data_IF_690038110457
#
_entry.id   IF_690038110457
#
_cell.length_a   1.000
_cell.length_b   1.000
_cell.length_c   1.000
_cell.angle_alpha   90.00
_cell.angle_beta   90.00
_cell.angle_gamma   90.00
#
_symmetry.space_group_name_H-M   'P 1'
#
loop_
_entity.id
_entity.type
_entity.pdbx_description
1 polymer ?
#
# COMPACT_ATOMS: atom_id res chain seq x y z
N UNK A 1 9.17 -8.16 -30.69
CA UNK A 1 8.89 -6.71 -29.59
C UNK A 1 7.27 -7.39 -29.31
N UNK A 2 7.95 -7.16 -27.75
CA UNK A 2 7.07 -8.64 -27.28
C UNK A 2 5.86 -6.62 -26.40
N UNK A 3 4.92 -6.78 -26.76
CA UNK A 3 3.84 -5.69 -26.36
C UNK A 3 3.50 -6.14 -24.77
N UNK A 4 4.41 -4.83 -24.13
CA UNK A 4 4.05 -4.71 -22.49
C UNK A 4 3.14 -4.34 -22.16
N UNK A 5 1.66 -5.09 -22.35
CA UNK A 5 0.56 -4.92 -21.85
C UNK A 5 0.92 -3.48 -20.18
N UNK A 6 0.61 -2.53 -20.16
CA UNK A 6 0.77 -1.40 -19.13
C UNK A 6 -0.47 -1.81 -18.44
N UNK A 7 0.07 -3.18 -17.26
CA UNK A 7 -1.11 -3.34 -16.29
C UNK A 7 -0.82 -2.42 -15.29
N UNK A 8 -2.51 -2.03 -14.71
CA UNK A 8 -2.42 -0.87 -13.57
C UNK A 8 -2.55 -1.58 -12.08
N UNK A 9 -2.09 -1.29 -11.00
CA UNK A 9 -2.24 -2.07 -9.98
C UNK A 9 -3.94 -1.64 -9.66
N UNK A 10 -4.83 -2.84 -9.51
CA UNK A 10 -6.78 -2.24 -8.61
C UNK A 10 -6.25 -1.81 -7.99
N UNK A 11 -5.50 -2.13 -6.71
CA UNK A 11 -5.30 -1.61 -5.67
C UNK A 11 -5.08 0.12 -5.47
N UNK A 12 -3.75 0.25 -6.28
CA UNK A 12 -3.42 2.04 -5.99
C UNK A 12 -3.39 2.87 -7.51
N UNK A 13 -3.91 2.18 -8.58
CA UNK A 13 -4.39 2.46 -9.87
C UNK A 13 -3.11 3.17 -10.26
N UNK A 14 -1.45 2.96 -10.20
CA UNK A 14 -0.43 3.16 -10.51
C UNK A 14 0.15 1.85 -11.74
N UNK A 15 1.37 2.83 -12.44
CA UNK A 15 1.27 1.68 -13.20
C UNK A 15 2.37 0.14 -12.74
N UNK A 16 2.48 -0.88 -12.83
CA UNK A 16 3.27 -2.16 -12.63
C UNK A 16 4.28 -1.73 -13.15
N UNK A 17 5.79 -2.57 -12.63
CA UNK A 17 6.91 -3.05 -13.52
C UNK A 17 6.63 -4.34 -13.00
N UNK A 18 7.21 -5.30 -14.34
CA UNK A 18 6.51 -6.87 -14.42
C UNK A 18 6.74 -7.79 -13.33
N UNK A 19 7.66 -7.84 -12.25
CA UNK A 19 7.97 -8.66 -11.65
C UNK A 19 7.85 -9.22 -10.43
N UNK A 20 6.38 -9.03 -9.85
CA UNK A 20 5.75 -8.46 -8.90
C UNK A 20 3.95 -8.58 -8.40
N UNK A 21 3.55 -9.65 -9.03
CA UNK A 21 1.92 -9.99 -8.88
C UNK A 21 1.93 -10.99 -8.22
N UNK A 22 0.54 -10.57 -7.63
CA UNK A 22 -0.26 -11.62 -6.69
C UNK A 22 -1.24 -11.65 -7.38
N UNK A 23 -1.98 -12.74 -7.79
CA UNK A 23 -3.23 -12.80 -8.39
C UNK A 23 -3.98 -13.49 -7.14
N UNK A 24 -4.72 -12.34 -6.93
CA UNK A 24 -6.56 -12.45 -5.88
C UNK A 24 -7.50 -12.51 -6.70
N UNK A 25 -8.78 -13.31 -6.28
CA UNK A 25 -10.06 -13.23 -6.51
C UNK A 25 -10.44 -11.54 -6.82
N UNK A 26 -9.54 -11.02 -6.58
CA UNK A 26 -10.11 -9.47 -6.84
C UNK A 26 -9.27 -8.70 -8.06
N UNK A 27 -8.30 -9.45 -8.64
CA UNK A 27 -7.20 -9.48 -9.66
C UNK A 27 -5.69 -8.80 -9.59
N UNK A 28 -5.22 -8.08 -10.25
CA UNK A 28 -3.50 -7.68 -10.36
C UNK A 28 -3.74 -6.63 -9.18
N UNK A 29 -2.48 -6.59 -8.35
CA UNK A 29 -1.74 -5.94 -7.39
C UNK A 29 -0.82 -6.14 -6.93
N UNK A 30 0.20 -5.24 -6.95
CA UNK A 30 1.37 -5.33 -6.14
C UNK A 30 1.71 -5.95 -5.17
N UNK A 31 2.42 -7.04 -4.86
CA UNK A 31 2.70 -7.57 -3.88
C UNK A 31 3.08 -6.82 -2.51
N UNK A 32 3.25 -5.26 -2.85
CA UNK A 32 3.58 -4.13 -1.73
C UNK A 32 2.52 -2.97 -2.31
N UNK A 33 1.33 -3.66 -2.72
CA UNK A 33 0.42 -2.27 -2.80
C UNK A 33 0.11 -1.51 -2.01
N UNK A 34 1.19 -0.45 -1.67
CA UNK A 34 0.79 0.46 -1.11
C UNK A 34 -0.64 1.63 -0.76
N UNK A 35 -1.91 1.23 -0.23
CA UNK A 35 -2.60 2.06 0.03
C UNK A 35 -2.50 2.63 1.67
N UNK A 36 -1.73 3.47 1.43
CA UNK A 36 -1.65 4.41 2.73
C UNK A 36 -3.16 5.33 2.90
N UNK A 37 -4.11 5.22 1.75
CA UNK A 37 -5.36 5.99 1.63
C UNK A 37 -6.31 4.29 1.51
N UNK A 38 -6.13 3.33 2.43
CA UNK A 38 -7.86 2.51 2.68
C UNK A 38 -7.67 2.95 4.07
N UNK A 39 -8.71 2.57 4.86
CA UNK A 39 -8.93 2.81 6.28
C UNK A 39 -8.69 1.28 7.00
N UNK A 40 -7.92 1.37 7.69
CA UNK A 40 -7.47 -0.27 8.38
C UNK A 40 -9.02 -0.68 8.84
N UNK A 41 -8.77 -2.21 9.57
CA UNK A 41 -10.05 -2.25 9.60
C UNK A 41 -10.64 -2.06 10.93
N UNK A 42 -9.56 -1.48 11.70
CA UNK A 42 -10.43 -0.96 13.15
C UNK A 42 -11.20 0.49 12.91
N UNK A 43 -10.12 1.63 11.78
CA UNK A 43 -11.04 2.70 11.48
C UNK A 43 -12.03 2.60 10.98
N UNK A 44 -12.32 1.22 10.23
CA UNK A 44 -13.87 1.01 9.42
C UNK A 44 -14.45 0.59 10.51
N UNK A 45 -14.68 -0.53 11.61
CA UNK A 45 -15.42 -0.97 12.44
C UNK A 45 -15.68 0.46 13.44
N UNK A 46 -15.02 1.69 13.74
CA UNK A 46 -15.11 2.75 14.51
C UNK A 46 -16.19 3.18 13.64
N UNK A 47 -16.24 3.69 12.28
CA UNK A 47 -16.68 4.63 11.38
C UNK A 47 -18.26 3.75 11.49
N UNK A 48 -18.46 2.75 10.93
CA UNK A 48 -20.10 1.84 11.71
C UNK A 48 -20.69 1.53 12.82
N UNK A 49 -19.82 1.77 13.60
CA UNK A 49 -20.29 1.45 15.18
C UNK A 49 -20.83 3.34 15.84
N UNK A 50 -19.84 4.32 15.19
CA UNK A 50 -19.92 5.60 16.35
C UNK A 50 -20.04 6.59 15.04
N UNK A 51 -20.08 6.42 13.90
CA UNK A 51 -20.09 7.43 12.85
C UNK A 51 -20.81 7.21 11.44
N UNK A 52 -21.71 6.37 11.72
CA UNK A 52 -22.66 6.08 10.51
C UNK A 52 -23.77 7.28 10.33
N UNK A 53 -24.55 7.81 11.42
CA UNK A 53 -25.87 8.30 11.10
C UNK A 53 -25.34 10.20 11.03
N UNK A 54 -24.02 11.00 10.93
CA UNK A 54 -23.46 11.86 10.63
C UNK A 54 -22.45 12.08 9.94
N UNK A 55 -22.27 13.46 8.75
CA UNK A 55 -21.24 13.60 8.07
C UNK A 55 -19.82 13.16 8.39
N UNK A 56 -19.26 12.05 7.73
CA UNK A 56 -17.90 12.01 8.23
C UNK A 56 -16.97 12.60 7.13
N UNK A 57 -17.05 12.63 5.59
CA UNK A 57 -16.11 13.01 4.57
C UNK A 57 -16.96 14.27 3.59
N UNK A 58 -15.80 15.14 3.84
CA UNK A 58 -15.74 16.68 3.23
C UNK A 58 -14.89 16.20 1.79
N UNK A 59 -15.62 16.60 1.22
CA UNK A 59 -15.63 17.31 -0.17
C UNK A 59 -15.25 18.52 -0.71
N UNK A 60 -13.58 18.59 -0.80
CA UNK A 60 -13.34 20.07 -0.93
C UNK A 60 -13.68 20.60 -2.09
N UNK A 61 -13.79 19.62 -3.24
CA UNK A 61 -13.89 20.41 -4.58
C UNK A 61 -15.52 20.58 -4.96
N UNK A 62 -16.52 19.62 -4.08
CA UNK A 62 -17.81 20.11 -4.08
C UNK A 62 -18.31 20.77 -3.21
N UNK A 63 -17.59 21.12 -1.80
CA UNK A 63 -17.61 21.99 -0.75
C UNK A 63 -19.52 21.18 -0.12
N UNK A 64 -18.75 19.80 -0.09
CA UNK A 64 -19.84 18.74 0.38
C UNK A 64 -19.96 18.00 1.21
N UNK A 65 -20.14 17.86 2.80
CA UNK A 65 -20.12 16.61 3.42
C UNK A 65 -21.22 15.53 3.06
N UNK A 66 -20.68 14.96 3.61
CA UNK A 66 -21.55 13.13 3.59
C UNK A 66 -21.14 12.54 4.24
N UNK A 67 -22.03 11.45 4.75
CA UNK A 67 -22.50 10.20 5.78
C UNK A 67 -21.82 9.07 5.21
N UNK A 68 -21.59 7.91 5.91
CA UNK A 68 -21.33 6.58 5.37
C UNK A 68 -21.77 6.39 4.12
N UNK A 69 -23.28 5.93 4.27
CA UNK A 69 -23.90 5.94 3.19
C UNK A 69 -24.21 6.34 2.07
N UNK A 70 -24.17 7.73 2.04
CA UNK A 70 -24.16 8.46 0.69
C UNK A 70 -22.98 8.98 0.07
N UNK A 71 -21.71 7.94 0.20
CA UNK A 71 -20.25 8.04 -0.28
C UNK A 71 -20.71 6.74 -1.11
N UNK A 72 -20.06 7.04 -2.48
CA UNK A 72 -19.94 6.19 -3.72
C UNK A 72 -18.69 4.93 -3.26
N UNK A 73 -19.22 3.65 -3.91
CA UNK A 73 -18.26 3.00 -3.79
C UNK A 73 -18.08 2.30 -5.37
N UNK A 74 -16.28 2.18 -5.30
CA UNK A 74 -16.17 1.91 -7.17
C UNK A 74 -16.65 0.60 -6.67
N UNK A 75 -17.40 0.14 -8.05
CA UNK A 75 -17.90 -1.25 -8.35
C UNK A 75 -17.23 -2.16 -9.03
N UNK A 76 -15.63 -1.53 -8.93
CA UNK A 76 -14.61 -2.96 -9.50
C UNK A 76 -13.56 -2.55 -8.53
N UNK A 77 -13.13 -1.85 -7.99
CA UNK A 77 -11.47 -1.76 -7.34
C UNK A 77 -11.96 -1.44 -5.72
N UNK A 78 -12.54 -1.73 -4.90
CA UNK A 78 -12.38 -2.38 -3.50
C UNK A 78 -12.33 -0.59 -3.05
N UNK A 79 -12.85 0.46 -3.66
CA UNK A 79 -12.50 1.69 -2.81
C UNK A 79 -14.35 2.16 -2.54
N UNK A 80 -14.62 2.35 -0.77
CA UNK A 80 -15.86 2.40 -0.33
C UNK A 80 -16.12 3.92 -0.16
N UNK A 81 -14.96 4.79 -0.87
CA UNK A 81 -14.91 6.23 0.60
C UNK A 81 -14.91 7.62 -0.71
N UNK A 82 -16.35 7.21 -1.78
CA UNK A 82 -16.04 8.43 -3.14
C UNK A 82 -16.83 9.47 -2.55
N UNK A 83 -16.54 10.52 -3.08
CA UNK A 83 -18.11 11.64 -3.39
C UNK A 83 -18.72 11.06 -4.21
N UNK A 84 -19.98 11.50 -4.19
CA UNK A 84 -20.76 10.68 -5.04
C UNK A 84 -21.24 11.71 -6.23
N UNK A 85 -20.94 12.72 -6.50
CA UNK A 85 -20.54 14.21 -7.10
C UNK A 85 -19.25 13.68 -8.04
N UNK A 86 -18.48 13.88 -7.57
CA UNK A 86 -17.10 14.15 -8.47
C UNK A 86 -15.99 13.11 -8.52
N UNK A 87 -16.77 12.03 -7.70
CA UNK A 87 -16.04 10.60 -7.60
C UNK A 87 -14.59 10.73 -7.14
N UNK A 88 -14.38 11.60 -6.54
CA UNK A 88 -12.50 12.09 -5.87
C UNK A 88 -12.86 11.28 -4.18
N UNK A 89 -11.84 10.57 -4.01
CA UNK A 89 -11.19 9.69 -2.88
C UNK A 89 -11.69 10.74 -1.49
N UNK A 90 -11.86 10.26 -1.15
CA UNK A 90 -12.58 10.80 0.37
C UNK A 90 -12.10 10.23 1.48
N UNK A 91 -11.27 9.51 1.59
CA UNK A 91 -11.06 8.74 2.47
C UNK A 91 -10.30 9.02 3.79
N UNK A 92 -8.78 10.09 2.97
CA UNK A 92 -8.11 11.37 4.21
C UNK A 92 -9.50 11.80 5.14
N UNK A 93 -10.21 12.49 3.75
CA UNK A 93 -11.12 13.44 5.30
C UNK A 93 -11.74 12.62 5.96
N UNK A 94 -12.02 11.38 5.70
CA UNK A 94 -12.92 10.28 6.59
C UNK A 94 -12.01 10.12 7.59
N UNK A 95 -10.73 9.30 8.07
CA UNK A 95 -9.96 9.38 8.71
C UNK A 95 -9.57 10.63 9.59
N UNK A 96 -9.79 11.94 9.06
CA UNK A 96 -9.31 13.01 9.67
C UNK A 96 -10.19 13.27 10.79
N UNK A 97 -11.54 13.20 9.94
CA UNK A 97 -13.16 13.30 10.76
C UNK A 97 -12.94 11.88 12.49
N UNK A 98 -12.35 10.87 11.91
CA UNK A 98 -12.21 9.60 12.63
C UNK A 98 -11.45 10.41 13.84
N UNK A 99 -10.59 10.75 13.64
CA UNK A 99 -9.55 11.19 14.52
C UNK A 99 -9.87 12.37 15.22
N UNK A 100 -11.15 13.44 14.97
CA UNK A 100 -11.55 14.26 15.51
C UNK A 100 -13.10 14.57 15.65
N UNK A 101 -13.65 13.08 15.75
CA UNK A 101 -15.14 13.09 16.47
C UNK A 101 -15.34 13.01 17.86
N UNK A 102 -15.87 14.18 18.05
CA UNK A 102 -16.65 14.02 19.52
C UNK A 102 -17.61 12.92 19.84
N UNK A 103 -18.26 12.52 18.77
CA UNK A 103 -19.06 11.17 19.27
C UNK A 103 -18.18 9.87 19.31
N UNK A 104 -16.85 9.73 19.12
CA UNK A 104 -16.18 8.59 19.56
C UNK A 104 -15.08 8.66 20.73
N UNK A 105 -15.34 7.94 21.62
CA UNK A 105 -14.46 7.96 23.33
C UNK A 105 -13.15 8.47 23.29
N UNK A 106 -12.82 8.91 23.74
CA UNK A 106 -11.46 9.72 23.25
C UNK A 106 -10.50 8.98 23.59
N UNK A 107 -10.42 8.03 24.53
CA UNK A 107 -9.78 7.09 25.11
C UNK A 107 -9.65 5.45 23.67
N UNK A 108 -10.88 5.29 22.99
CA UNK A 108 -10.73 4.59 21.82
C UNK A 108 -10.02 5.66 20.27
N UNK A 109 -10.55 6.78 21.00
CA UNK A 109 -9.19 7.14 19.60
C UNK A 109 -8.16 7.58 19.28
N UNK A 110 -7.50 7.43 20.89
CA UNK A 110 -6.14 7.69 20.51
C UNK A 110 -5.60 6.44 20.50
N UNK A 111 -6.36 5.32 20.97
CA UNK A 111 -5.89 3.90 20.66
C UNK A 111 -5.69 3.51 18.89
N UNK A 112 -7.04 3.66 18.49
CA UNK A 112 -6.95 3.49 17.09
C UNK A 112 -6.03 4.51 16.16
N UNK A 113 -5.35 5.72 16.80
CA UNK A 113 -4.42 6.23 16.19
C UNK A 113 -2.43 6.00 16.47
N UNK A 114 -2.84 5.79 17.42
CA UNK A 114 -1.00 4.68 18.11
C UNK A 114 -1.62 3.31 17.17
N UNK A 115 -2.54 2.86 16.99
CA UNK A 115 -2.31 1.08 16.07
C UNK A 115 -1.94 1.80 14.68
N UNK A 116 -2.35 2.86 14.66
CA UNK A 116 -2.25 3.10 12.76
C UNK A 116 -0.90 3.52 12.81
N UNK A 117 -0.58 4.66 13.50
CA UNK A 117 1.23 5.22 13.95
C UNK A 117 2.05 3.90 13.98
N UNK A 118 2.30 2.77 14.94
CA UNK A 118 2.67 1.48 14.98
C UNK A 118 3.07 0.88 13.53
N UNK A 119 1.18 0.59 13.18
CA UNK A 119 1.71 -0.20 11.88
C UNK A 119 2.51 0.55 10.87
N UNK A 120 2.31 2.09 10.42
CA UNK A 120 2.88 2.76 9.77
C UNK A 120 4.70 2.71 9.75
N UNK A 121 5.25 3.02 10.80
CA UNK A 121 6.30 2.45 11.66
C UNK A 121 6.93 1.60 11.51
N UNK A 122 6.21 0.18 11.82
CA UNK A 122 6.24 -1.39 11.08
C UNK A 122 6.86 -1.25 9.52
N UNK A 123 5.41 -0.77 9.26
CA UNK A 123 5.78 -1.14 7.27
C UNK A 123 7.05 -0.46 7.11
N UNK A 124 7.77 0.70 7.36
CA UNK A 124 8.74 1.31 7.02
C UNK A 124 9.36 0.70 7.39
N UNK A 125 10.09 0.17 8.58
CA UNK A 125 11.05 -0.88 9.08
C UNK A 125 11.01 -2.02 8.04
N UNK A 126 9.75 -2.40 8.00
CA UNK A 126 10.23 -3.69 7.01
C UNK A 126 10.85 -3.65 5.77
N UNK A 127 10.68 -2.43 5.18
CA UNK A 127 11.15 -2.11 3.68
C UNK A 127 12.60 -1.96 4.12
N UNK A 128 12.84 -0.93 5.07
CA UNK A 128 14.63 -0.85 5.35
C UNK A 128 15.05 -2.30 5.75
N UNK A 129 14.41 -3.24 6.30
CA UNK A 129 15.08 -4.63 6.71
C UNK A 129 14.82 -5.52 4.93
N UNK A 130 14.01 -5.18 3.88
CA UNK A 130 13.93 -5.63 2.67
C UNK A 130 14.88 -4.97 1.87
N UNK A 131 15.35 -3.61 2.03
CA UNK A 131 16.21 -3.06 0.84
C UNK A 131 17.40 -3.56 1.20
N UNK A 132 17.62 -3.27 2.64
CA UNK A 132 19.26 -3.95 3.37
C UNK A 132 19.06 -5.67 3.14
N UNK A 133 18.45 -6.25 3.06
CA UNK A 133 18.84 -7.81 2.59
C UNK A 133 19.00 -8.02 1.28
N UNK A 134 18.11 -7.51 0.12
CA UNK A 134 18.39 -6.97 -1.38
C UNK A 134 19.77 -6.61 -1.86
N UNK A 135 20.40 -5.57 -0.87
CA UNK A 135 22.03 -5.14 -1.21
C UNK A 135 22.68 -6.79 -0.58
N UNK A 136 22.75 -7.16 0.63
CA UNK A 136 23.17 -7.58 0.95
C UNK A 136 23.32 -9.18 -0.22
N UNK A 137 22.39 -9.44 -0.26
CA UNK A 137 22.73 -10.66 -1.66
C UNK A 137 23.16 -10.34 -2.55
N UNK A 138 22.77 -8.83 -3.40
CA UNK A 138 23.75 -8.65 -4.30
C UNK A 138 25.23 -8.69 -3.86
N UNK A 139 25.65 -7.63 -3.13
CA UNK A 139 27.12 -8.16 -2.73
C UNK A 139 27.64 -9.21 -2.67
N UNK A 140 26.58 -10.53 -1.98
CA UNK A 140 27.03 -11.40 -2.34
C UNK A 140 27.51 -12.51 -3.67
N UNK A 141 26.57 -12.41 -4.58
CA UNK A 141 26.28 -12.45 -5.53
C UNK A 141 27.60 -12.01 -6.60
N UNK A 142 28.39 -10.49 -6.33
CA UNK A 142 29.31 -9.88 -6.82
C UNK A 142 30.36 -10.50 -6.41
N UNK A 143 30.94 -10.73 -4.90
CA UNK A 143 31.97 -11.45 -4.71
C UNK A 143 32.26 -12.73 -5.25
N UNK A 144 30.58 -13.66 -5.28
CA UNK A 144 31.12 -14.82 -5.91
C UNK A 144 31.14 -14.99 -7.13
N UNK A 145 30.73 -13.96 -7.98
CA UNK A 145 31.08 -13.36 -9.25
C UNK A 145 32.50 -13.28 -9.50
N UNK A 146 33.12 -12.62 -8.97
CA UNK A 146 34.97 -12.41 -8.70
C UNK A 146 35.37 -13.36 -8.27
N UNK A 147 35.13 -13.96 -7.48
CA UNK A 147 36.08 -14.98 -6.65
C UNK A 147 35.85 -15.70 -8.50
N UNK A 148 34.89 -16.58 -9.08
CA UNK A 148 34.63 -17.22 -9.73
C UNK A 148 36.26 -16.96 -11.48
N UNK A 149 35.78 -15.67 -11.49
CA UNK A 149 36.85 -15.12 -12.11
C UNK A 149 37.85 -15.39 -11.75
N UNK A 150 38.52 -15.02 -10.68
CA UNK A 150 39.67 -15.14 -10.44
C UNK A 150 40.28 -17.05 -10.35
N UNK A 151 39.67 -17.86 -9.96
CA UNK A 151 39.81 -19.29 -10.34
C UNK A 151 40.01 -19.73 -12.10
N UNK A 152 39.11 -18.92 -12.60
CA UNK A 152 39.69 -19.18 -14.29
C UNK A 152 40.76 -18.64 -14.67
N UNK A 153 41.15 -17.37 -14.04
CA UNK A 153 42.13 -17.15 -14.52
C UNK A 153 43.33 -17.80 -14.28
N UNK A 154 43.30 -18.23 -12.97
CA UNK A 154 44.34 -18.87 -11.93
C UNK A 154 44.14 -20.78 -12.19
N UNK A 155 43.46 -20.93 -13.11
CA UNK A 155 43.71 -22.64 -13.99
C UNK A 155 44.51 -22.52 -14.71
N UNK A 156 46.23 -22.68 -15.03
CA UNK A 156 46.61 -22.53 -15.90
C UNK A 156 46.78 -23.86 -17.01
N UNK A 157 46.90 -23.78 -18.36
CA UNK A 157 46.77 -25.13 -19.09
C UNK A 157 47.27 -25.49 -18.98
N UNK A 158 46.54 -27.02 -18.31
CA UNK A 158 47.66 -28.48 -17.91
C UNK A 158 47.71 -29.05 -18.79
N UNK A 159 47.81 -28.90 -20.14
CA UNK A 159 47.84 -29.87 -21.38
C UNK A 159 47.99 -30.00 -22.61
N UNK A 160 49.48 -29.88 -22.44
CA UNK A 160 50.39 -29.84 -23.79
C UNK A 160 51.36 -29.93 -23.59
N UNK A 161 52.45 -31.46 -23.20
CA UNK A 161 53.51 -31.15 -23.41
C UNK A 161 53.45 -32.83 -23.35
#
# INVERSE_FOLDING_TARGET
>A
MADQQQVTCLKCSRMMPGDSIIFGPAGLSHIDCRRPRTLSAEERALLFTYCLDHPIGKCVACAGDFKLPEMASDALGGRTLLCPRCRRELTESVRAHLYSCAILPEDIRRRAQAVREAAQSLTKESRELRGTSDVLIREAEAALHALRETMRVSLPNQGNA
#
